data_IF_355244488779
#
_entry.id   IF_355244488779
#
_cell.length_a   1.000
_cell.length_b   1.000
_cell.length_c   1.000
_cell.angle_alpha   90.00
_cell.angle_beta   90.00
_cell.angle_gamma   90.00
#
_symmetry.space_group_name_H-M   'P 1'
#
loop_
_entity.id
_entity.type
_entity.pdbx_description
1 polymer ?
#
# COMPACT_ATOMS: atom_id res chain seq x y z
N UNK A 1 5.52 24.06 -38.77
CA UNK A 1 6.19 23.10 -37.91
C UNK A 1 6.42 22.98 -36.90
N UNK A 2 7.06 24.21 -36.20
CA UNK A 2 7.41 24.13 -34.75
C UNK A 2 6.22 23.96 -33.75
N UNK A 3 5.09 25.10 -34.02
CA UNK A 3 4.02 25.15 -33.35
C UNK A 3 2.93 23.20 -33.44
N UNK A 4 3.29 22.93 -34.52
CA UNK A 4 2.15 22.18 -35.26
C UNK A 4 3.43 20.83 -33.92
N UNK A 5 4.34 20.41 -33.54
CA UNK A 5 5.39 19.65 -32.69
C UNK A 5 4.68 20.23 -31.43
N UNK A 6 4.33 21.37 -30.92
CA UNK A 6 3.50 22.00 -29.15
C UNK A 6 2.40 21.25 -29.53
N UNK A 7 1.40 21.78 -30.25
CA UNK A 7 -0.04 21.27 -30.54
C UNK A 7 0.39 19.44 -30.13
N UNK A 8 1.04 18.90 -31.29
CA UNK A 8 0.78 17.63 -30.86
C UNK A 8 1.40 17.07 -29.31
N UNK A 9 2.40 17.61 -29.27
CA UNK A 9 2.66 17.33 -27.51
C UNK A 9 1.71 17.59 -26.45
N UNK A 10 1.16 18.93 -26.71
CA UNK A 10 -0.42 19.10 -25.47
C UNK A 10 -1.04 18.55 -26.02
N UNK A 11 -1.51 17.78 -26.94
CA UNK A 11 -3.03 17.10 -27.26
C UNK A 11 -2.25 15.60 -26.53
N UNK A 12 -0.94 14.79 -26.95
CA UNK A 12 -0.70 13.74 -26.59
C UNK A 12 -0.58 13.55 -24.78
N UNK A 13 -0.08 14.49 -24.39
CA UNK A 13 0.11 14.93 -22.79
C UNK A 13 -1.63 14.91 -22.16
N UNK A 14 -2.38 15.86 -22.65
CA UNK A 14 -3.92 15.85 -21.77
C UNK A 14 -4.67 14.23 -22.57
N UNK A 15 -4.09 14.11 -23.38
CA UNK A 15 -5.10 12.59 -23.66
C UNK A 15 -3.83 11.57 -23.12
N UNK A 16 -2.77 11.40 -22.49
CA UNK A 16 -2.39 10.42 -21.17
C UNK A 16 -2.94 10.60 -19.95
N UNK A 17 -2.87 12.20 -19.91
CA UNK A 17 -3.92 12.37 -18.53
C UNK A 17 -5.14 12.04 -18.41
N UNK A 18 -5.36 12.02 -19.23
CA UNK A 18 -7.30 12.00 -19.84
C UNK A 18 -7.65 10.15 -19.35
N UNK A 19 -6.44 9.50 -19.93
CA UNK A 19 -6.75 8.05 -19.74
C UNK A 19 -6.99 7.50 -18.60
N UNK A 20 -8.59 6.78 -18.44
CA UNK A 20 -8.15 6.12 -17.00
C UNK A 20 -8.38 4.63 -16.76
N UNK A 21 -7.54 3.95 -18.01
CA UNK A 21 -7.56 3.16 -17.98
C UNK A 21 -7.21 2.59 -16.90
N UNK A 22 -8.03 1.60 -16.02
CA UNK A 22 -7.16 1.56 -14.55
C UNK A 22 -6.77 -0.23 -15.29
N UNK A 23 -5.90 -0.55 -14.14
CA UNK A 23 -5.17 -2.09 -14.32
C UNK A 23 -6.27 -3.23 -13.69
N UNK A 24 -5.81 -3.91 -15.22
CA UNK A 24 -6.72 -4.88 -15.54
C UNK A 24 -7.31 -6.00 -14.22
N UNK A 25 -8.51 -6.42 -14.11
CA UNK A 25 -9.22 -6.84 -12.73
C UNK A 25 -7.96 -8.09 -12.41
N UNK A 26 -7.16 -9.07 -12.97
CA UNK A 26 -6.23 -9.41 -13.18
C UNK A 26 -5.21 -9.33 -12.23
N UNK A 27 -4.93 -7.97 -12.51
CA UNK A 27 -3.41 -7.28 -12.30
C UNK A 27 -3.67 -6.69 -10.69
N UNK A 28 -5.06 -6.22 -10.44
CA UNK A 28 -4.78 -5.92 -9.07
C UNK A 28 -5.22 -6.91 -7.98
N UNK A 29 -5.71 -8.13 -8.89
CA UNK A 29 -5.55 -9.49 -7.64
C UNK A 29 -3.97 -9.34 -7.08
N UNK A 30 -3.11 -9.62 -8.13
CA UNK A 30 -2.12 -9.64 -7.82
C UNK A 30 -1.08 -8.83 -6.94
N UNK A 31 -1.81 -7.49 -6.95
CA UNK A 31 -1.04 -6.41 -5.76
C UNK A 31 -1.79 -6.52 -4.61
N UNK A 32 -3.06 -6.64 -4.62
CA UNK A 32 -3.99 -7.61 -3.31
C UNK A 32 -3.17 -8.53 -3.15
N UNK A 33 -2.69 -9.56 -3.44
CA UNK A 33 -2.01 -10.74 -3.03
C UNK A 33 -0.14 -10.31 -2.48
N UNK A 34 0.35 -9.26 -2.96
CA UNK A 34 2.04 -9.21 -2.61
C UNK A 34 1.48 -8.57 -1.15
N UNK A 35 0.26 -7.18 -1.16
CA UNK A 35 0.31 -6.33 -0.09
C UNK A 35 -0.34 -7.18 0.87
N UNK A 36 -1.18 -8.35 0.78
CA UNK A 36 -1.23 -9.07 1.85
C UNK A 36 -0.17 -10.02 2.93
N UNK A 37 0.72 -10.49 1.68
CA UNK A 37 2.07 -10.97 1.89
C UNK A 37 2.99 -9.98 2.97
N UNK A 38 3.06 -8.64 2.55
CA UNK A 38 3.55 -7.69 3.73
C UNK A 38 2.84 -7.43 4.77
N UNK A 39 1.66 -7.61 4.69
CA UNK A 39 0.89 -7.47 5.73
C UNK A 39 0.91 -8.65 7.17
N UNK A 40 0.80 -9.77 6.38
CA UNK A 40 1.47 -11.20 7.04
C UNK A 40 2.65 -10.93 7.44
N UNK A 41 3.57 -10.65 6.73
CA UNK A 41 5.09 -10.82 7.20
C UNK A 41 5.53 -10.01 8.34
N UNK A 42 5.45 -8.55 8.05
CA UNK A 42 5.62 -7.67 9.25
C UNK A 42 4.40 -7.51 10.17
N UNK A 43 3.07 -7.43 10.15
CA UNK A 43 1.81 -7.69 10.85
C UNK A 43 2.42 -8.55 12.23
N UNK A 44 2.82 -10.13 12.11
CA UNK A 44 3.01 -10.66 12.62
C UNK A 44 3.99 -10.00 14.05
N UNK A 45 5.38 -9.74 13.42
CA UNK A 45 6.32 -10.06 14.20
C UNK A 45 5.83 -8.37 15.39
N UNK A 46 4.98 -7.66 14.56
CA UNK A 46 4.52 -6.02 15.27
C UNK A 46 3.76 -7.05 16.48
N UNK A 47 2.64 -7.83 16.19
CA UNK A 47 1.58 -8.52 17.10
C UNK A 47 2.29 -8.90 18.32
N UNK A 48 3.52 -9.70 17.83
CA UNK A 48 4.49 -10.19 19.27
C UNK A 48 5.11 -8.94 19.69
N UNK A 49 5.56 -8.14 19.50
CA UNK A 49 6.14 -6.87 20.25
C UNK A 49 5.20 -6.31 20.90
N UNK A 50 3.70 -6.19 20.43
CA UNK A 50 2.83 -5.51 21.58
C UNK A 50 2.44 -5.78 22.20
N UNK A 51 2.13 -7.77 21.97
CA UNK A 51 1.93 -8.66 23.12
C UNK A 51 2.39 -9.07 24.37
N UNK A 52 4.50 -8.63 24.11
CA UNK A 52 5.36 -8.84 25.05
C UNK A 52 5.20 -7.45 25.55
N UNK A 53 5.25 -6.22 25.20
CA UNK A 53 4.72 -5.05 25.97
C UNK A 53 3.80 -5.17 26.86
N UNK A 54 2.43 -6.08 26.71
CA UNK A 54 1.48 -6.20 27.29
C UNK A 54 2.09 -6.91 28.48
N UNK A 55 2.22 -8.18 28.49
CA UNK A 55 3.10 -9.13 29.17
C UNK A 55 3.43 -8.43 30.01
N UNK A 56 4.40 -7.88 29.69
CA UNK A 56 5.84 -7.43 30.95
C UNK A 56 4.63 -5.61 31.85
N UNK A 57 3.69 -5.67 31.02
CA UNK A 57 2.75 -4.56 31.99
C UNK A 57 2.14 -5.63 32.83
N UNK A 58 1.27 -6.83 32.43
CA UNK A 58 0.83 -7.47 33.24
C UNK A 58 1.28 -8.19 34.60
N UNK A 59 2.66 -8.46 33.87
CA UNK A 59 3.68 -8.83 35.31
C UNK A 59 4.25 -8.00 35.96
N UNK A 60 4.45 -6.71 35.96
CA UNK A 60 4.88 -5.68 36.56
C UNK A 60 3.33 -5.38 37.84
N UNK A 61 2.35 -5.77 37.71
CA UNK A 61 1.04 -5.29 38.17
C UNK A 61 1.01 -6.24 39.11
N UNK A 62 0.98 -6.27 40.39
CA UNK A 62 0.48 -7.07 41.56
C UNK A 62 -1.02 -8.02 41.45
N UNK A 63 -0.78 -9.03 41.79
CA UNK A 63 -2.03 -10.17 41.71
C UNK A 63 -2.87 -9.06 42.64
N UNK A 64 -4.22 -9.34 41.71
CA UNK A 64 -5.58 -8.34 42.41
C UNK A 64 -5.60 -9.25 43.37
N UNK A 65 -5.21 -9.25 44.64
CA UNK A 65 -6.28 -9.81 46.14
C UNK A 65 -7.40 -8.73 46.63
#
# INVERSE_FOLDING_TARGET
>A
MILDLFLKFYVHAQLFLRRRDGASAIEYVIIVAIVALVIVGIGTGLGDKIKGIFEQVSDALPAAT
#
